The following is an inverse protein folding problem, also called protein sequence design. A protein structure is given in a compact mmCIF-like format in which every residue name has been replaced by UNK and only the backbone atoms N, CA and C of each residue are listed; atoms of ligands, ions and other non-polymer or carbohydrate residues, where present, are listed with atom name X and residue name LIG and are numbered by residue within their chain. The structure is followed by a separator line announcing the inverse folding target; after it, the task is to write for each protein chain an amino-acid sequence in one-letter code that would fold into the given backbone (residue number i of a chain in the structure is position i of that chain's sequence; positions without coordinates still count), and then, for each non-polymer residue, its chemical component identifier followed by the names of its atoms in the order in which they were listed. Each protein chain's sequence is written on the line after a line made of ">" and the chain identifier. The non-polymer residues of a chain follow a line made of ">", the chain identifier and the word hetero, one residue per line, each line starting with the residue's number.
data_IF_999804854967
#
_entry.id   IF_999804854967
#
_cell.length_a   1.000
_cell.length_b   1.000
_cell.length_c   1.000
_cell.angle_alpha   90.00
_cell.angle_beta   90.00
_cell.angle_gamma   90.00
#
_symmetry.space_group_name_H-M   'P 1'
#
loop_
_entity.id
_entity.type
_entity.pdbx_description
1 polymer ?
#
# COMPACT_ATOMS: atom_id res chain seq x y z
N UNK A 1 17.52 -36.53 -27.90
CA UNK A 1 17.66 -35.75 -28.63
C UNK A 1 16.34 -35.01 -28.10
N UNK A 2 17.20 -33.95 -27.73
CA UNK A 2 16.60 -32.67 -27.25
C UNK A 2 15.18 -31.91 -27.62
N UNK A 3 14.31 -31.39 -26.56
CA UNK A 3 13.54 -30.45 -26.41
C UNK A 3 13.94 -29.55 -25.27
N UNK A 4 14.60 -28.40 -25.59
CA UNK A 4 15.08 -26.89 -25.03
C UNK A 4 13.43 -26.45 -24.97
N UNK A 5 13.07 -25.62 -24.10
CA UNK A 5 11.90 -25.24 -23.72
C UNK A 5 12.14 -23.76 -23.54
N UNK A 6 12.32 -22.27 -24.46
CA UNK A 6 13.17 -21.58 -23.91
C UNK A 6 12.53 -20.66 -22.66
N UNK A 7 13.40 -19.84 -22.13
CA UNK A 7 12.84 -18.83 -20.81
C UNK A 7 12.20 -17.70 -21.24
N UNK A 8 11.94 -17.40 -22.71
CA UNK A 8 11.50 -16.15 -23.21
C UNK A 8 10.23 -15.64 -22.83
N UNK A 9 9.31 -16.38 -22.21
CA UNK A 9 7.69 -16.18 -21.74
C UNK A 9 7.73 -15.30 -20.52
N UNK A 10 8.32 -15.55 -19.41
CA UNK A 10 8.67 -15.05 -18.19
C UNK A 10 9.26 -13.77 -18.50
N UNK A 11 10.16 -13.29 -18.43
CA UNK A 11 10.88 -12.08 -19.18
C UNK A 11 9.77 -10.77 -19.80
N UNK A 12 8.67 -11.80 -20.56
CA UNK A 12 8.45 -10.15 -21.16
C UNK A 12 6.75 -10.29 -20.33
N UNK A 13 6.48 -11.15 -19.74
CA UNK A 13 5.34 -11.38 -18.46
C UNK A 13 5.62 -10.23 -17.69
N UNK A 14 6.96 -10.38 -17.14
CA UNK A 14 7.37 -9.33 -16.05
C UNK A 14 7.65 -7.75 -16.33
N UNK A 15 8.31 -7.63 -17.63
CA UNK A 15 8.22 -6.74 -17.89
C UNK A 15 6.68 -5.93 -17.79
N UNK A 16 5.77 -7.05 -18.73
CA UNK A 16 4.19 -5.95 -18.66
C UNK A 16 4.19 -5.66 -17.26
N UNK A 17 3.84 -6.61 -16.49
CA UNK A 17 3.67 -6.35 -15.05
C UNK A 17 4.26 -4.88 -14.10
N UNK A 18 5.40 -4.93 -14.39
CA UNK A 18 6.12 -4.05 -13.64
C UNK A 18 5.89 -2.23 -15.19
N UNK A 19 5.47 -2.59 -16.36
CA UNK A 19 4.75 -1.73 -16.80
C UNK A 19 3.72 -0.88 -16.21
N UNK A 20 2.37 -1.96 -16.32
CA UNK A 20 1.21 -2.23 -15.59
C UNK A 20 1.31 -1.03 -14.04
N UNK A 21 2.33 -1.78 -13.27
CA UNK A 21 2.56 -1.41 -11.91
C UNK A 21 3.07 0.27 -11.85
N UNK A 22 3.94 0.54 -12.90
CA UNK A 22 4.57 2.12 -12.98
C UNK A 22 3.43 2.99 -13.64
N UNK A 23 2.22 2.53 -14.14
CA UNK A 23 1.30 2.99 -14.82
C UNK A 23 0.04 3.72 -13.72
N UNK A 24 -0.02 2.32 -12.76
CA UNK A 24 -0.81 2.42 -11.97
C UNK A 24 -0.30 3.23 -10.73
N UNK A 25 0.95 3.42 -10.56
CA UNK A 25 1.80 4.33 -9.44
C UNK A 25 1.65 5.50 -10.17
N UNK A 26 1.62 5.95 -11.45
CA UNK A 26 1.35 7.70 -11.79
C UNK A 26 0.18 7.80 -11.79
N UNK A 27 -1.44 7.11 -11.93
CA UNK A 27 -2.54 7.33 -11.67
C UNK A 27 -2.89 7.44 -10.39
N UNK A 28 -2.43 6.76 -9.19
CA UNK A 28 -2.58 6.61 -8.14
C UNK A 28 -2.18 7.70 -7.23
N UNK A 29 -0.58 7.95 -7.50
CA UNK A 29 -0.28 9.41 -7.27
C UNK A 29 -1.04 11.11 -7.45
N UNK A 30 -1.55 10.77 -8.83
CA UNK A 30 -2.40 11.70 -9.10
C UNK A 30 -3.65 11.71 -8.32
N UNK A 31 -4.73 10.87 -7.78
CA UNK A 31 -5.83 10.82 -7.22
C UNK A 31 -5.46 10.86 -5.56
N UNK A 32 -4.12 10.20 -4.82
CA UNK A 32 -3.92 10.76 -3.91
C UNK A 32 -3.48 12.53 -3.61
N UNK A 33 -2.69 12.62 -4.42
CA UNK A 33 -3.01 14.32 -4.14
C UNK A 33 -4.15 15.30 -4.37
N UNK A 34 -4.95 14.72 -4.76
CA UNK A 34 -6.74 15.42 -4.70
C UNK A 34 -7.25 14.59 -3.66
N UNK A 35 -7.06 13.91 -2.69
CA UNK A 35 -7.81 13.31 -1.89
C UNK A 35 -7.09 14.21 -0.23
N UNK A 36 -5.31 14.27 -0.41
CA UNK A 36 -4.61 14.64 0.77
C UNK A 36 -5.18 16.38 0.38
N UNK A 37 -5.25 16.49 -0.49
CA UNK A 37 -5.40 18.21 -0.31
C UNK A 37 -6.98 18.29 0.46
N UNK A 38 -7.30 17.66 0.12
CA UNK A 38 -8.50 17.46 0.89
C UNK A 38 -8.59 16.95 2.46
N UNK A 39 -7.68 16.46 2.97
CA UNK A 39 -7.78 15.86 3.76
C UNK A 39 -6.28 16.31 4.94
N UNK A 40 -6.48 17.32 5.78
CA UNK A 40 -5.11 18.05 5.75
C UNK A 40 -3.90 16.78 7.02
N UNK A 41 -3.03 16.75 6.16
CA UNK A 41 -2.15 15.14 6.78
C UNK A 41 -1.06 15.80 7.69
N UNK A 42 -1.43 17.22 8.36
CA UNK A 42 -0.14 17.98 8.58
C UNK A 42 0.34 17.36 10.40
N UNK A 43 -0.11 16.26 10.54
CA UNK A 43 0.18 15.91 12.11
C UNK A 43 1.55 15.16 12.20
N UNK A 44 1.59 14.10 10.85
CA UNK A 44 2.43 12.85 10.36
C UNK A 44 3.61 13.35 9.70
N UNK A 45 5.12 12.92 10.01
CA UNK A 45 5.75 13.75 9.43
C UNK A 45 7.04 12.32 9.37
N UNK A 46 7.92 12.01 7.41
CA UNK A 46 8.12 11.11 7.48
C UNK A 46 7.76 10.08 7.55
N UNK A 47 8.22 8.61 7.96
CA UNK A 47 7.22 7.24 7.60
C UNK A 47 6.39 7.12 8.03
N UNK A 48 5.72 7.52 8.97
CA UNK A 48 4.04 6.88 9.54
C UNK A 48 3.41 8.06 8.65
N UNK A 49 3.64 9.00 8.07
CA UNK A 49 3.12 9.94 6.99
C UNK A 49 2.85 9.48 5.86
N UNK A 50 3.65 8.80 5.37
CA UNK A 50 3.94 7.90 3.98
C UNK A 50 3.20 7.00 3.87
N UNK A 51 3.22 5.84 5.17
CA UNK A 51 1.89 4.76 5.71
C UNK A 51 0.75 4.79 5.34
N UNK A 52 0.54 5.92 6.14
CA UNK A 52 -0.98 6.39 5.72
C UNK A 52 -1.15 6.60 4.61
N UNK A 53 -0.47 7.78 3.79
CA UNK A 53 -1.16 8.26 2.59
C UNK A 53 -0.57 6.89 1.79
N UNK A 54 -0.05 5.91 1.71
CA UNK A 54 0.15 4.85 0.89
C UNK A 54 -1.19 3.95 1.26
N UNK A 55 -2.15 3.82 2.59
CA UNK A 55 -3.15 2.70 2.95
C UNK A 55 -4.53 3.52 2.31
N UNK A 56 -4.52 5.05 2.26
CA UNK A 56 -5.60 5.84 1.66
C UNK A 56 -5.49 5.56 0.43
N UNK A 57 -4.73 5.69 -0.37
CA UNK A 57 -4.68 5.23 -1.73
C UNK A 57 -5.24 4.27 -2.04
N UNK A 58 -4.89 3.21 -1.76
CA UNK A 58 -5.42 1.23 -1.36
C UNK A 58 -6.48 1.18 -1.08
N UNK A 59 -7.16 1.67 0.10
CA UNK A 59 -8.46 1.48 0.34
C UNK A 59 -9.42 1.12 -0.70
N UNK A 60 -9.76 2.33 -1.07
CA UNK A 60 -10.94 2.01 -2.26
C UNK A 60 -10.58 0.66 -2.89
N UNK A 61 -9.52 0.33 -3.33
CA UNK A 61 -9.08 -0.98 -4.47
C UNK A 61 -9.07 -2.58 -3.40
N UNK A 62 -9.52 -2.06 -2.00
CA UNK A 62 -9.27 -3.53 -1.41
C UNK A 62 -7.81 -3.40 -1.14
N UNK A 63 -6.92 -2.33 -0.70
CA UNK A 63 -6.03 -2.67 0.09
C UNK A 63 -5.05 -2.48 -0.72
N UNK A 64 -3.36 -2.51 -0.21
CA UNK A 64 -1.96 -2.01 -1.42
C UNK A 64 -1.71 -3.85 -1.12
N UNK A 65 -1.03 -4.04 -2.47
CA UNK A 65 -0.36 -5.73 -2.66
C UNK A 65 1.03 -5.33 -2.11
N UNK A 66 1.48 -7.10 -1.65
CA UNK A 66 2.49 -6.92 -0.91
C UNK A 66 3.38 -6.27 -1.53
N UNK A 67 3.69 -6.76 -2.96
CA UNK A 67 5.02 -6.36 -3.95
C UNK A 67 5.63 -4.66 -3.96
N UNK A 68 3.75 -3.81 -3.88
CA UNK A 68 4.19 -2.51 -3.45
C UNK A 68 4.84 -2.24 -2.52
N UNK A 69 4.16 -2.56 -1.02
CA UNK A 69 4.19 -2.92 0.26
C UNK A 69 6.06 -3.21 0.41
N UNK A 70 6.13 -4.11 -0.43
CA UNK A 70 7.65 -4.32 0.05
C UNK A 70 8.83 -3.23 -0.91
N UNK A 71 8.31 -2.99 -1.70
CA UNK A 71 9.48 -1.81 -2.94
C UNK A 71 9.12 -0.75 -2.39
N UNK A 72 8.03 -0.16 -1.46
CA UNK A 72 8.00 0.75 -1.23
C UNK A 72 8.33 1.56 0.57
N UNK A 73 8.66 -0.20 1.24
CA UNK A 73 9.00 0.46 2.42
C UNK A 73 9.69 -0.75 3.22
N UNK A 74 9.99 -1.72 2.01
CA UNK A 74 11.07 -2.76 2.09
C UNK A 74 10.75 -3.87 3.40
N UNK A 75 9.15 -3.58 3.38
CA UNK A 75 8.86 -4.25 4.61
C UNK A 75 7.95 -5.59 4.28
N UNK A 76 7.30 -6.62 4.77
CA UNK A 76 6.51 -7.42 4.60
C UNK A 76 4.93 -6.56 4.97
N UNK A 77 3.64 -6.92 4.16
CA UNK A 77 2.21 -6.66 4.29
C UNK A 77 1.84 -6.62 5.72
N UNK A 78 2.46 -7.78 6.81
CA UNK A 78 1.97 -7.39 7.75
C UNK A 78 2.71 -6.51 8.87
N UNK A 79 3.76 -6.35 8.59
CA UNK A 79 4.21 -5.35 9.59
C UNK A 79 3.80 -3.60 9.18
N UNK A 80 3.65 -3.61 7.66
CA UNK A 80 3.07 -2.41 7.35
C UNK A 80 1.86 -2.08 7.84
N UNK A 81 0.66 -3.30 7.75
CA UNK A 81 -0.40 -3.13 8.59
C UNK A 81 -0.26 -2.91 10.29
N UNK A 82 0.62 -3.45 10.47
CA UNK A 82 0.65 -3.40 12.37
C UNK A 82 1.68 -1.48 12.12
N UNK A 83 2.42 -1.02 11.45
CA UNK A 83 2.77 0.47 11.49
C UNK A 83 1.15 1.26 11.63
N UNK A 84 0.69 0.63 10.08
CA UNK A 84 -0.45 1.45 9.84
C UNK A 84 -1.18 1.71 11.00
N UNK A 85 -1.71 0.75 11.86
CA UNK A 85 -2.59 1.15 13.25
C UNK A 85 -1.64 1.90 14.35
N UNK A 86 -0.43 1.37 14.38
CA UNK A 86 0.46 2.30 15.60
C UNK A 86 0.31 3.77 14.95
N UNK A 87 0.39 4.16 13.45
CA UNK A 87 0.43 5.36 13.19
C UNK A 87 -1.29 5.91 13.32
N UNK A 88 -2.03 5.64 13.28
CA UNK A 88 -3.34 6.27 13.34
C UNK A 88 -3.72 6.43 14.55
N UNK A 89 -3.11 5.46 15.65
CA UNK A 89 -3.45 5.21 17.08
C UNK A 89 -2.90 6.97 17.64
N UNK A 90 -1.55 7.06 17.23
CA UNK A 90 -0.52 7.89 17.91
C UNK A 90 -1.10 9.22 17.28
N UNK A 91 -1.41 9.22 16.22
CA UNK A 91 -2.13 10.79 15.54
C UNK A 91 -3.30 10.79 16.20
N UNK A 92 -4.25 10.38 16.61
CA UNK A 92 -5.72 10.36 16.60
C UNK A 92 -6.57 10.15 15.37
N UNK A 93 -6.52 9.72 14.59
CA UNK A 93 -7.08 10.27 13.15
C UNK A 93 -8.42 10.05 13.62
N UNK A 94 -9.41 10.33 12.67
CA UNK A 94 -10.73 10.68 12.12
C UNK A 94 -11.66 8.95 12.56
N UNK A 95 -12.42 9.31 13.12
CA UNK A 95 -13.64 7.64 13.53
C UNK A 95 -13.43 7.55 11.75
N UNK A 96 -13.98 8.39 10.94
CA UNK A 96 -14.12 7.84 9.68
C UNK A 96 -13.08 6.96 8.15
N UNK A 97 -11.99 7.74 9.08
CA UNK A 97 -10.56 7.29 8.06
C UNK A 97 -10.31 5.96 8.99
N UNK A 98 -10.52 5.96 10.10
CA UNK A 98 -10.27 4.83 10.50
C UNK A 98 -11.40 3.51 10.71
N UNK A 99 -12.65 3.65 9.91
CA UNK A 99 -12.98 3.00 9.57
C UNK A 99 -12.89 2.52 8.04
N UNK A 100 -12.74 3.21 7.34
CA UNK A 100 -12.70 3.17 5.87
C UNK A 100 -11.09 2.29 5.65
N UNK A 101 -10.05 2.56 6.81
CA UNK A 101 -9.09 1.59 6.95
C UNK A 101 -9.58 0.19 7.49
N UNK A 102 -9.78 0.02 8.40
CA UNK A 102 -10.70 -1.03 9.21
C UNK A 102 -11.32 -1.73 8.86
N UNK A 103 -12.12 -1.52 7.16
CA UNK A 103 -12.49 -2.47 6.63
C UNK A 103 -11.65 -3.36 5.22
N UNK A 104 -10.44 -2.68 5.22
CA UNK A 104 -8.87 -2.85 4.14
C UNK A 104 -8.43 -3.78 4.39
N UNK A 105 -8.16 -3.03 5.50
CA UNK A 105 -7.00 -3.63 6.19
C UNK A 105 -7.09 -3.86 7.80
N UNK A 106 -7.46 -5.63 8.09
CA UNK A 106 -7.70 -6.14 9.23
C UNK A 106 -6.69 -5.74 9.92
N UNK A 107 -7.33 -5.14 11.20
CA UNK A 107 -6.50 -4.67 12.38
C UNK A 107 -6.13 -5.87 13.36
N UNK A 108 -4.87 -5.83 13.24
CA UNK A 108 -3.94 -7.31 13.72
C UNK A 108 -4.61 -6.88 14.93
N UNK A 109 -5.01 -8.49 15.29
CA UNK A 109 -5.75 -8.30 16.73
C UNK A 109 -4.28 -8.49 17.79
N UNK A 110 -4.05 -7.43 18.98
CA UNK A 110 -2.91 -7.74 19.37
C UNK A 110 -3.04 -8.28 20.76
N UNK A 111 -3.78 -9.29 20.79
CA UNK A 111 -3.49 -10.58 21.29
C UNK A 111 -3.14 -12.07 20.89
N UNK A 112 -2.95 -11.92 19.38
CA UNK A 112 -2.21 -12.90 18.84
C UNK A 112 -0.80 -13.73 19.24
N UNK A 113 -1.04 -14.79 19.83
CA UNK A 113 0.40 -14.90 20.61
C UNK A 113 1.49 -15.54 19.84
#
# INVERSE_FOLDING_TARGET
>A
MNTDHPPHTAAVQTSHQSAIDGQLRRYRRRKLRERLARQNPHRLTGESAEILRFALIWAPYGGAPAEEIFQQFGMAPHRFVDKLWQTVEEAGYDLRITRELAAVYTRPDPTAP
#
